data_IF_033871670411
#
_entry.id   IF_033871670411
#
_cell.length_a   1.000
_cell.length_b   1.000
_cell.length_c   1.000
_cell.angle_alpha   90.00
_cell.angle_beta   90.00
_cell.angle_gamma   90.00
#
_symmetry.space_group_name_H-M   'P 1'
#
loop_
_entity.id
_entity.type
_entity.pdbx_description
1 polymer ?
#
# COMPACT_ATOMS: atom_id res chain seq x y z
N UNK A 1 27.56 15.96 14.04
CA UNK A 1 28.83 16.25 14.23
C UNK A 1 29.13 17.41 13.29
N UNK A 2 30.51 18.35 13.51
CA UNK A 2 30.68 19.18 12.90
C UNK A 2 31.31 18.76 11.53
N UNK A 3 31.43 18.47 10.69
CA UNK A 3 31.91 18.22 9.21
C UNK A 3 33.29 19.04 9.17
N UNK A 4 33.47 20.14 9.13
CA UNK A 4 34.37 21.01 9.29
C UNK A 4 35.59 21.01 9.95
N UNK A 5 35.26 20.61 11.55
CA UNK A 5 36.24 20.49 11.80
C UNK A 5 36.69 18.93 12.14
N UNK A 6 36.11 17.97 11.98
CA UNK A 6 36.73 16.45 11.51
C UNK A 6 37.22 16.14 10.47
N UNK A 7 36.98 16.80 9.51
CA UNK A 7 37.78 17.57 8.29
C UNK A 7 39.35 17.58 8.67
N UNK A 8 39.68 18.58 9.56
CA UNK A 8 41.15 18.80 10.35
C UNK A 8 41.84 17.74 10.69
N UNK A 9 40.84 16.34 10.89
CA UNK A 9 41.64 15.48 11.56
C UNK A 9 41.63 14.29 10.61
N UNK A 10 41.23 14.74 9.49
CA UNK A 10 41.38 13.32 8.30
C UNK A 10 42.67 13.34 7.79
N UNK A 11 43.11 12.83 7.38
CA UNK A 11 44.82 12.40 6.14
C UNK A 11 45.59 12.69 6.74
N UNK A 12 45.84 12.10 7.97
CA UNK A 12 47.48 12.11 8.66
C UNK A 12 47.78 10.50 7.86
N UNK A 13 48.85 10.29 7.56
CA UNK A 13 49.42 9.02 6.75
C UNK A 13 49.84 8.40 7.73
N UNK A 14 49.82 7.03 7.03
CA UNK A 14 49.72 5.97 7.40
C UNK A 14 51.89 5.73 8.18
N UNK A 15 52.43 5.76 9.14
CA UNK A 15 53.47 5.47 9.43
C UNK A 15 53.76 4.13 10.37
N UNK A 16 54.35 3.82 9.18
CA UNK A 16 54.32 2.02 8.84
C UNK A 16 56.23 1.94 8.43
N UNK A 17 56.87 1.04 8.84
CA UNK A 17 57.76 0.57 8.12
C UNK A 17 57.64 -0.50 7.26
N UNK A 18 58.31 -0.20 5.85
CA UNK A 18 58.29 -1.14 5.19
C UNK A 18 58.80 -2.57 5.04
N UNK A 19 59.57 -3.46 5.94
CA UNK A 19 59.57 -4.22 6.08
C UNK A 19 58.62 -4.91 6.87
N UNK A 20 57.39 -4.14 7.48
CA UNK A 20 56.55 -4.65 8.31
C UNK A 20 55.61 -5.91 7.86
N UNK A 21 55.42 -6.75 8.65
CA UNK A 21 55.02 -8.34 8.51
C UNK A 21 53.56 -7.77 8.07
N UNK A 22 53.11 -6.73 8.69
CA UNK A 22 51.52 -6.80 7.99
C UNK A 22 51.21 -5.89 6.68
N UNK A 23 52.37 -5.57 6.29
CA UNK A 23 52.63 -4.93 4.48
C UNK A 23 52.50 -6.50 3.58
N UNK A 24 53.24 -7.39 4.72
CA UNK A 24 52.88 -8.75 3.44
C UNK A 24 52.18 -10.06 3.77
N UNK A 25 51.34 -8.97 4.53
CA UNK A 25 50.00 -10.37 5.43
C UNK A 25 48.59 -10.70 4.29
N UNK A 26 48.60 -11.18 3.57
CA UNK A 26 48.18 -11.66 2.31
C UNK A 26 46.16 -11.44 2.80
N UNK A 27 46.07 -12.10 3.83
CA UNK A 27 44.77 -12.39 4.71
C UNK A 27 44.30 -10.69 5.26
N UNK A 28 44.97 -9.72 5.77
CA UNK A 28 44.78 -8.25 5.86
C UNK A 28 44.37 -7.25 4.69
N UNK A 29 43.30 -7.09 4.02
CA UNK A 29 43.30 -6.10 2.75
C UNK A 29 43.31 -4.28 3.68
N UNK A 30 43.35 -4.35 4.95
CA UNK A 30 43.10 -2.94 5.49
C UNK A 30 43.47 -2.68 6.80
N UNK A 31 44.31 -1.87 6.76
CA UNK A 31 45.20 -1.27 8.01
C UNK A 31 44.32 -0.05 8.72
N UNK A 32 43.81 -0.34 10.00
CA UNK A 32 43.69 0.77 10.81
C UNK A 32 44.08 1.09 12.16
N UNK A 33 44.15 2.70 12.53
CA UNK A 33 45.03 3.34 13.31
C UNK A 33 43.64 3.68 14.26
N UNK A 34 44.02 4.11 15.62
CA UNK A 34 42.75 5.15 16.37
C UNK A 34 43.71 5.47 17.44
N UNK A 35 42.60 7.32 17.39
CA UNK A 35 42.89 7.81 18.16
C UNK A 35 41.76 8.53 18.98
N UNK A 36 42.23 9.15 19.75
CA UNK A 36 40.83 10.07 20.54
C UNK A 36 41.69 11.28 20.47
N UNK A 37 40.62 11.99 19.98
CA UNK A 37 40.73 13.59 20.21
C UNK A 37 39.70 14.24 20.97
N UNK A 38 39.64 16.17 20.88
CA UNK A 38 38.25 16.68 21.25
C UNK A 38 37.87 17.46 20.12
N UNK A 39 37.08 16.99 19.54
CA UNK A 39 36.73 17.51 18.22
C UNK A 39 35.38 18.64 18.48
N UNK A 40 35.06 19.90 18.71
CA UNK A 40 33.65 20.42 18.66
C UNK A 40 32.94 20.15 20.30
N UNK A 41 34.55 20.43 21.92
CA UNK A 41 33.99 20.20 22.68
C UNK A 41 33.59 18.35 23.13
N UNK A 42 33.78 17.79 22.07
CA UNK A 42 33.33 15.54 21.96
C UNK A 42 34.42 15.85 21.87
N UNK A 43 34.68 14.32 23.43
CA UNK A 43 35.41 13.47 22.73
C UNK A 43 34.95 12.48 22.11
N UNK A 44 35.82 12.15 20.45
CA UNK A 44 35.93 11.64 19.59
C UNK A 44 36.81 10.54 18.97
N UNK A 45 36.61 9.47 19.22
CA UNK A 45 37.72 8.45 18.39
C UNK A 45 37.69 8.59 16.77
N UNK A 46 38.79 8.92 16.39
CA UNK A 46 39.25 9.08 14.85
C UNK A 46 39.95 7.68 14.60
N UNK A 47 39.33 6.93 13.80
CA UNK A 47 40.19 5.72 13.02
C UNK A 47 40.40 6.20 11.86
N UNK A 48 41.46 5.84 11.25
CA UNK A 48 41.93 5.76 9.15
C UNK A 48 41.81 4.55 9.42
N UNK A 49 41.66 4.50 8.23
CA UNK A 49 41.55 3.20 7.42
C UNK A 49 42.13 3.11 5.98
N UNK A 50 43.40 2.56 5.75
CA UNK A 50 44.07 2.49 5.06
C UNK A 50 44.16 0.95 3.94
N UNK A 51 44.59 1.11 2.67
CA UNK A 51 44.34 0.18 1.89
C UNK A 51 46.35 -0.63 1.92
N UNK A 52 46.03 -2.19 2.59
CA UNK A 52 47.26 -2.67 2.76
C UNK A 52 48.11 -2.82 1.53
N UNK A 53 48.01 -3.12 0.26
CA UNK A 53 47.98 -3.05 -1.05
C UNK A 53 48.58 -1.75 -1.03
N UNK A 54 47.65 -0.68 -1.15
CA UNK A 54 48.04 0.77 -1.32
C UNK A 54 49.37 1.23 -0.61
N UNK A 55 49.23 1.01 0.82
CA UNK A 55 50.39 1.32 1.31
C UNK A 55 51.72 0.17 1.25
N UNK A 56 51.67 -0.55 0.53
CA UNK A 56 52.88 -1.52 0.23
C UNK A 56 53.60 -0.79 -0.81
N UNK A 57 52.89 -0.02 -1.87
CA UNK A 57 53.07 0.71 -2.92
C UNK A 57 53.43 2.21 -2.77
N UNK A 58 53.40 2.87 -1.83
CA UNK A 58 53.49 3.86 -1.15
C UNK A 58 51.93 4.97 -1.07
N UNK A 59 51.17 4.92 -1.06
CA UNK A 59 49.91 4.94 -0.61
C UNK A 59 49.53 5.00 0.36
N UNK A 60 50.00 6.25 1.70
CA UNK A 60 50.48 6.19 2.78
C UNK A 60 49.18 7.04 3.32
N UNK A 61 48.00 7.28 2.54
CA UNK A 61 46.86 8.27 3.18
C UNK A 61 45.79 7.39 3.04
N UNK A 62 45.08 7.52 4.11
CA UNK A 62 43.41 6.80 4.85
C UNK A 62 42.48 6.81 3.39
N UNK A 63 41.85 5.57 3.18
CA UNK A 63 41.05 5.56 2.34
C UNK A 63 39.56 6.31 2.96
N UNK A 64 39.69 6.11 4.44
CA UNK A 64 38.60 6.07 5.14
C UNK A 64 39.04 6.86 6.46
N UNK A 65 38.14 7.90 6.86
CA UNK A 65 38.65 8.35 8.58
C UNK A 65 37.06 8.35 9.17
N UNK A 66 36.89 7.41 9.84
CA UNK A 66 35.64 7.41 10.73
C UNK A 66 35.65 8.19 12.04
N UNK A 67 35.05 8.78 12.10
CA UNK A 67 34.58 9.48 13.72
C UNK A 67 33.60 9.33 14.02
N UNK A 68 33.89 8.72 15.14
CA UNK A 68 33.06 7.81 16.27
C UNK A 68 32.51 8.80 17.68
N UNK A 69 31.51 9.43 18.04
CA UNK A 69 31.49 10.01 19.41
C UNK A 69 30.35 8.73 20.39
N UNK A 70 29.97 9.10 21.30
CA UNK A 70 29.22 8.18 21.88
C UNK A 70 28.15 7.43 21.31
N UNK A 71 27.10 8.71 20.74
CA UNK A 71 26.10 8.88 20.08
C UNK A 71 25.71 8.62 18.71
N UNK A 72 26.95 9.41 18.20
CA UNK A 72 27.13 9.61 16.62
C UNK A 72 28.20 9.20 15.71
N UNK A 73 28.13 8.80 14.91
CA UNK A 73 29.47 8.49 14.07
C UNK A 73 29.39 9.36 12.52
N UNK A 74 30.28 9.49 11.74
CA UNK A 74 30.11 10.15 10.33
C UNK A 74 31.56 9.40 9.93
N UNK A 75 31.95 9.01 8.67
CA UNK A 75 33.12 8.60 7.66
C UNK A 75 33.34 10.00 6.73
N UNK A 76 34.49 10.28 6.47
CA UNK A 76 35.01 10.73 5.71
C UNK A 76 35.60 9.94 4.49
N UNK A 77 35.26 9.40 3.09
CA UNK A 77 35.89 8.54 1.85
C UNK A 77 36.47 9.74 1.18
N UNK A 78 37.73 9.39 1.16
CA UNK A 78 38.92 9.56 0.03
C UNK A 78 38.36 9.05 -1.41
N UNK A 79 37.84 9.78 -2.24
CA UNK A 79 37.84 9.02 -3.80
C UNK A 79 39.03 9.04 -4.71
N UNK A 80 39.17 8.21 -5.69
CA UNK A 80 40.57 7.95 -6.69
C UNK A 80 40.52 9.42 -7.45
N UNK A 81 39.41 10.20 -8.04
CA UNK A 81 40.02 11.30 -7.73
C UNK A 81 40.50 12.48 -7.16
N UNK A 82 41.41 12.16 -5.83
CA UNK A 82 41.29 12.73 -4.89
C UNK A 82 40.17 13.40 -4.04
N UNK A 83 39.37 13.65 -4.52
CA UNK A 83 38.43 14.14 -3.90
C UNK A 83 37.66 14.24 -2.20
N UNK A 84 37.30 14.51 -1.80
CA UNK A 84 36.73 13.91 -0.31
C UNK A 84 35.12 14.03 -0.04
N UNK A 85 34.39 12.67 0.37
CA UNK A 85 32.92 12.72 0.44
C UNK A 85 32.35 12.20 1.45
N UNK A 86 31.49 12.53 2.19
CA UNK A 86 30.84 12.47 3.73
C UNK A 86 29.93 11.37 3.22
N UNK A 87 30.19 10.22 4.44
CA UNK A 87 28.89 9.34 4.04
C UNK A 87 29.08 8.82 5.92
N UNK A 88 27.54 8.41 5.71
CA UNK A 88 26.99 7.84 6.99
C UNK A 88 27.27 6.61 7.37
N UNK A 89 27.69 5.71 6.61
CA UNK A 89 27.73 4.74 6.61
C UNK A 89 28.99 4.19 7.98
N UNK A 90 28.27 3.24 8.75
CA UNK A 90 29.01 2.51 10.03
C UNK A 90 30.54 1.60 9.16
N UNK A 91 31.74 1.34 9.96
CA UNK A 91 32.51 0.48 9.65
C UNK A 91 32.74 -0.77 9.00
N UNK A 92 31.65 -1.37 9.37
CA UNK A 92 31.20 -2.73 8.64
C UNK A 92 30.50 -2.63 7.15
N UNK A 93 30.50 -1.19 7.04
CA UNK A 93 29.77 -0.86 5.50
C UNK A 93 30.35 -0.02 4.82
N UNK A 94 31.90 -0.04 5.05
CA UNK A 94 32.75 1.11 4.22
C UNK A 94 32.82 0.16 3.15
N UNK A 95 33.05 -0.58 3.11
CA UNK A 95 32.87 -1.93 1.57
C UNK A 95 32.27 -2.61 1.59
N UNK A 96 31.83 -3.08 0.09
CA UNK A 96 30.64 -3.86 -0.12
C UNK A 96 30.90 -4.86 0.41
N UNK A 97 32.59 -5.60 0.60
CA UNK A 97 32.39 -6.77 0.89
C UNK A 97 31.97 -7.07 2.68
N UNK A 98 31.14 -8.39 2.15
CA UNK A 98 30.43 -8.53 3.35
C UNK A 98 31.35 -9.17 5.01
N UNK A 99 32.51 -9.66 4.64
CA UNK A 99 33.49 -10.07 5.47
C UNK A 99 34.74 -8.97 5.77
N UNK A 100 34.41 -7.69 5.54
CA UNK A 100 35.18 -6.62 5.73
C UNK A 100 35.92 -6.63 6.93
N UNK A 101 35.50 -6.36 7.77
CA UNK A 101 35.71 -6.43 9.32
C UNK A 101 36.70 -7.51 9.30
N UNK A 102 36.80 -8.53 8.95
CA UNK A 102 37.86 -9.73 9.31
C UNK A 102 38.83 -9.54 8.53
N UNK A 103 38.74 -8.60 7.51
CA UNK A 103 40.07 -8.27 6.77
C UNK A 103 40.98 -6.69 6.86
N UNK A 104 40.36 -6.28 8.56
CA UNK A 104 40.87 -5.34 8.97
C UNK A 104 42.00 -5.87 10.25
N UNK A 105 42.89 -4.78 10.11
CA UNK A 105 44.07 -5.46 11.54
C UNK A 105 43.80 -3.47 11.64
N UNK A 106 44.33 -3.67 13.06
CA UNK A 106 44.94 -2.43 13.66
C UNK A 106 46.00 -2.79 13.48
N UNK A 107 47.03 -1.59 13.20
CA UNK A 107 48.33 -1.24 13.09
C UNK A 107 49.05 -1.72 14.18
N UNK A 108 48.60 -1.41 15.30
CA UNK A 108 49.35 -1.40 16.67
C UNK A 108 48.38 -2.53 17.97
N UNK A 109 48.71 -3.10 18.54
CA UNK A 109 47.95 -3.31 20.26
C UNK A 109 47.59 -1.93 20.98
N UNK A 110 48.17 -0.88 20.88
CA UNK A 110 47.53 0.60 21.34
C UNK A 110 46.60 0.61 20.63
N UNK A 111 46.25 0.87 19.12
CA UNK A 111 45.16 1.24 18.51
C UNK A 111 44.19 0.35 18.79
N UNK A 112 44.34 -0.97 19.10
CA UNK A 112 43.22 -1.72 19.41
C UNK A 112 42.41 -1.55 20.81
N UNK A 113 43.97 -1.07 21.51
CA UNK A 113 43.08 -0.63 23.17
C UNK A 113 42.20 0.80 23.23
N UNK A 114 43.07 1.51 22.25
CA UNK A 114 42.35 2.74 22.36
C UNK A 114 40.80 2.60 21.95
N UNK A 115 40.44 2.26 21.19
CA UNK A 115 38.76 1.33 20.88
C UNK A 115 38.11 1.20 22.48
N UNK A 116 39.16 -0.16 23.22
CA UNK A 116 38.35 -0.31 23.98
C UNK A 116 38.15 0.45 25.60
N UNK A 117 38.95 1.14 25.15
CA UNK A 117 39.22 1.92 26.77
C UNK A 117 38.33 3.55 26.11
N UNK A 118 38.14 3.45 24.77
CA UNK A 118 37.32 4.94 24.12
C UNK A 118 35.88 4.43 24.37
N UNK A 119 35.14 2.75 24.76
CA UNK A 119 34.09 2.74 24.94
C UNK A 119 33.48 2.11 26.64
N UNK A 120 34.76 1.70 27.50
CA UNK A 120 34.76 1.10 28.35
C UNK A 120 34.38 -0.51 28.68
N UNK A 121 35.13 -1.12 27.33
CA UNK A 121 34.48 -2.22 26.54
C UNK A 121 35.51 -2.91 26.48
N UNK A 122 36.08 -4.13 27.48
CA UNK A 122 37.13 -4.80 27.56
C UNK A 122 36.42 -6.21 27.36
N UNK A 123 35.32 -6.42 27.07
CA UNK A 123 34.61 -7.66 26.03
C UNK A 123 34.59 -7.94 25.27
N UNK A 124 35.05 -7.56 24.58
CA UNK A 124 35.13 -7.23 22.88
C UNK A 124 36.54 -7.31 22.20
N UNK A 125 36.84 -8.21 21.09
CA UNK A 125 37.98 -7.17 20.31
C UNK A 125 38.06 -5.82 19.82
N UNK A 126 38.69 -4.58 19.33
CA UNK A 126 38.22 -3.65 19.54
C UNK A 126 37.28 -3.20 18.45
N UNK A 127 37.48 -3.96 16.96
CA UNK A 127 36.59 -3.80 15.76
C UNK A 127 35.39 -3.95 16.70
N UNK A 128 35.02 -5.33 17.02
CA UNK A 128 33.46 -5.88 18.13
C UNK A 128 33.04 -4.54 18.78
N UNK A 129 33.86 -4.17 19.57
CA UNK A 129 33.62 -2.64 20.50
C UNK A 129 32.70 -1.51 19.95
N UNK A 130 33.34 -1.42 18.45
CA UNK A 130 33.00 -0.34 17.46
C UNK A 130 31.78 -0.73 16.98
N UNK A 131 31.80 -2.08 16.24
CA UNK A 131 30.30 -2.43 15.46
C UNK A 131 28.99 -2.23 16.33
N UNK A 132 29.51 -2.94 17.88
CA UNK A 132 28.69 -3.49 18.58
C UNK A 132 27.77 -1.30 18.84
N UNK A 133 28.82 -0.73 19.14
CA UNK A 133 28.31 0.72 19.34
C UNK A 133 27.51 1.10 18.16
N UNK A 134 28.13 1.07 17.05
CA UNK A 134 27.66 1.40 16.11
C UNK A 134 26.15 1.05 15.66
N UNK A 135 26.10 -0.03 16.08
CA UNK A 135 24.73 -0.75 15.73
C UNK A 135 23.72 -0.10 16.64
N UNK A 136 24.12 0.21 18.16
CA UNK A 136 23.27 0.29 18.89
C UNK A 136 22.74 2.12 18.25
N UNK A 137 23.56 2.45 17.97
CA UNK A 137 23.11 4.24 16.94
C UNK A 137 22.51 3.91 16.23
N UNK A 138 22.70 2.96 15.22
CA UNK A 138 21.56 2.56 14.05
C UNK A 138 20.31 2.36 14.32
N UNK A 139 20.34 1.41 15.47
CA UNK A 139 18.75 0.87 16.13
C UNK A 139 18.38 2.24 16.78
N UNK A 140 18.86 2.80 17.37
CA UNK A 140 17.82 4.27 17.95
C UNK A 140 17.89 5.00 17.06
N UNK A 141 18.56 5.72 15.98
CA UNK A 141 17.87 6.46 14.51
C UNK A 141 16.95 5.93 13.79
N UNK A 142 17.07 4.45 14.14
CA UNK A 142 15.88 3.67 13.30
C UNK A 142 14.42 3.92 14.21
N UNK A 143 14.58 3.94 15.66
CA UNK A 143 13.43 4.51 16.01
C UNK A 143 12.81 5.30 16.29
N UNK A 144 14.05 6.35 16.41
CA UNK A 144 13.82 8.11 16.18
C UNK A 144 13.09 8.57 14.83
N UNK A 145 13.32 7.78 13.78
CA UNK A 145 12.52 8.05 12.79
C UNK A 145 11.29 6.84 12.08
N UNK A 146 11.13 5.75 12.97
CA UNK A 146 9.81 5.28 13.38
C UNK A 146 8.87 6.04 13.80
N UNK A 147 9.42 6.56 15.42
CA UNK A 147 8.80 7.53 16.10
C UNK A 147 8.44 8.82 15.13
N UNK A 148 8.95 9.60 14.57
CA UNK A 148 8.89 10.74 13.64
C UNK A 148 7.48 9.96 12.86
N UNK A 149 7.86 9.69 11.82
CA UNK A 149 6.68 8.89 10.68
C UNK A 149 5.50 8.25 11.78
N UNK A 150 5.62 7.48 12.54
CA UNK A 150 4.19 7.13 13.50
C UNK A 150 3.42 8.69 13.53
N UNK A 151 4.28 9.63 14.42
CA UNK A 151 3.53 11.08 14.13
C UNK A 151 2.83 11.56 13.28
N UNK A 152 3.66 11.72 12.25
CA UNK A 152 3.04 11.97 11.13
C UNK A 152 1.45 11.36 10.81
N UNK A 153 1.91 10.06 10.48
CA UNK A 153 0.52 9.19 10.25
C UNK A 153 -0.39 9.76 11.36
N UNK A 154 0.09 9.65 12.18
CA UNK A 154 -1.49 9.93 13.51
C UNK A 154 -1.79 11.51 13.37
N UNK A 155 -1.55 12.26 13.05
CA UNK A 155 -1.69 13.26 12.90
C UNK A 155 -2.59 13.37 11.33
N UNK A 156 -1.85 12.96 10.31
CA UNK A 156 -3.04 12.51 9.43
C UNK A 156 -4.14 11.67 9.85
N UNK A 157 -3.76 10.47 10.31
CA UNK A 157 -5.37 9.90 10.82
C UNK A 157 -6.54 11.18 11.44
N UNK A 158 -5.96 11.93 12.33
CA UNK A 158 -7.03 13.24 13.21
C UNK A 158 -7.72 13.55 12.36
N UNK A 159 -7.28 13.93 10.85
CA UNK A 159 -8.50 14.98 10.28
C UNK A 159 -9.25 13.87 9.40
N UNK A 160 -9.82 12.17 10.05
CA UNK A 160 -10.37 11.26 9.52
C UNK A 160 -11.76 11.69 10.09
N UNK A 161 -13.11 11.86 9.73
CA UNK A 161 -14.06 11.94 10.14
C UNK A 161 -14.32 10.63 11.02
N UNK A 162 -15.24 10.59 11.76
CA UNK A 162 -16.04 9.90 12.55
C UNK A 162 -16.52 8.66 11.07
N UNK A 163 -16.84 7.38 11.95
CA UNK A 163 -17.93 6.54 11.17
C UNK A 163 -18.75 7.42 10.97
N UNK A 164 -19.69 6.73 9.93
CA UNK A 164 -21.05 7.62 9.85
C UNK A 164 -22.54 6.09 10.69
N UNK A 165 -22.95 6.92 11.54
CA UNK A 165 -23.75 5.98 12.72
C UNK A 165 -24.53 4.82 11.51
N UNK A 166 -25.23 5.00 10.41
CA UNK A 166 -25.76 4.25 9.55
C UNK A 166 -24.88 3.27 9.24
N UNK A 167 -23.93 2.98 9.05
CA UNK A 167 -23.28 2.14 8.09
C UNK A 167 -23.24 0.36 8.57
N UNK A 168 -22.67 0.61 10.17
CA UNK A 168 -23.01 -0.48 10.23
C UNK A 168 -24.63 -1.57 10.57
N UNK A 169 -25.75 -0.59 10.93
CA UNK A 169 -27.17 -1.31 10.33
C UNK A 169 -27.32 -1.16 8.56
N UNK A 170 -27.09 -0.59 8.14
CA UNK A 170 -26.82 -0.38 6.37
C UNK A 170 -25.95 -1.86 6.34
N UNK A 171 -24.85 -2.01 6.51
CA UNK A 171 -24.00 -3.59 6.14
C UNK A 171 -25.19 -4.59 6.48
N UNK A 172 -24.95 -4.61 7.99
CA UNK A 172 -26.20 -5.58 8.83
C UNK A 172 -27.46 -6.15 7.89
N UNK A 173 -28.07 -5.23 6.82
CA UNK A 173 -29.24 -5.47 6.67
C UNK A 173 -29.61 -5.68 5.43
N UNK A 174 -28.19 -5.20 4.58
CA UNK A 174 -28.00 -4.42 2.91
C UNK A 174 -27.59 -5.32 2.42
N UNK A 175 -26.60 -5.96 3.09
CA UNK A 175 -24.97 -6.08 2.37
C UNK A 175 -24.64 -7.64 2.84
N UNK A 176 -24.81 -7.63 4.04
CA UNK A 176 -24.30 -9.04 4.58
C UNK A 176 -25.24 -10.44 4.21
N UNK A 177 -24.68 -11.31 3.46
CA UNK A 177 -25.85 -12.72 3.78
C UNK A 177 -26.77 -12.81 4.57
N UNK A 178 -27.92 -13.20 4.12
CA UNK A 178 -29.12 -13.80 5.03
C UNK A 178 -29.94 -14.43 4.53
N UNK A 179 -30.74 -14.91 5.97
CA UNK A 179 -30.98 -16.36 6.03
C UNK A 179 -32.33 -16.71 6.76
N UNK A 180 -32.85 -17.33 6.48
CA UNK A 180 -33.93 -17.81 7.35
C UNK A 180 -33.73 -19.23 8.09
N UNK A 181 -33.57 -18.93 9.64
CA UNK A 181 -33.25 -19.84 10.51
C UNK A 181 -34.61 -20.29 10.85
N UNK A 182 -34.63 -21.68 11.01
CA UNK A 182 -36.20 -22.76 11.49
C UNK A 182 -34.94 -24.38 12.49
N UNK A 183 -36.04 -24.72 12.65
CA UNK A 183 -35.84 -25.96 13.81
C UNK A 183 -36.43 -26.88 12.51
N UNK A 184 -35.69 -28.30 12.89
CA UNK A 184 -36.50 -29.15 11.94
C UNK A 184 -37.59 -29.66 12.59
N UNK A 185 -38.38 -29.59 11.67
CA UNK A 185 -39.76 -29.99 12.11
C UNK A 185 -40.14 -30.95 11.22
N UNK A 186 -40.42 -31.92 11.64
CA UNK A 186 -41.23 -33.13 10.80
C UNK A 186 -42.69 -32.78 10.30
N UNK A 187 -43.11 -33.06 9.25
CA UNK A 187 -44.50 -33.23 8.84
C UNK A 187 -45.09 -31.44 8.43
N UNK A 188 -44.76 -30.57 8.82
CA UNK A 188 -45.02 -29.36 8.22
C UNK A 188 -45.32 -28.68 6.87
N UNK A 189 -46.61 -28.13 6.57
CA UNK A 189 -46.42 -28.04 5.27
C UNK A 189 -46.16 -26.35 5.27
N UNK A 190 -45.81 -25.64 6.37
CA UNK A 190 -45.20 -24.28 6.72
C UNK A 190 -44.33 -24.08 8.04
N UNK A 191 -43.04 -23.90 7.93
CA UNK A 191 -42.31 -23.81 9.12
C UNK A 191 -41.89 -22.08 9.31
N UNK A 192 -42.41 -22.40 10.86
CA UNK A 192 -41.73 -20.61 11.61
C UNK A 192 -40.13 -21.30 11.49
N UNK A 193 -39.40 -19.24 11.18
CA UNK A 193 -38.60 -18.90 11.74
C UNK A 193 -37.94 -17.66 11.53
N UNK A 194 -36.98 -17.37 11.77
CA UNK A 194 -36.42 -15.94 12.11
C UNK A 194 -35.57 -15.50 10.51
N UNK A 195 -35.86 -14.59 10.16
CA UNK A 195 -34.88 -13.77 9.19
C UNK A 195 -33.60 -13.30 9.66
N UNK A 196 -33.43 -13.25 9.45
CA UNK A 196 -31.54 -12.77 9.76
C UNK A 196 -31.17 -11.24 9.50
N UNK A 197 -31.95 -11.08 8.60
CA UNK A 197 -31.73 -9.21 7.72
C UNK A 197 -32.70 -8.59 8.98
N UNK A 198 -33.98 -8.90 9.03
CA UNK A 198 -34.71 -8.35 9.49
C UNK A 198 -35.22 -8.18 10.85
N UNK A 199 -34.91 -9.36 11.67
CA UNK A 199 -35.06 -10.40 12.57
C UNK A 199 -36.30 -10.32 13.08
N UNK A 200 -37.57 -10.50 12.33
CA UNK A 200 -38.56 -10.86 12.79
C UNK A 200 -38.85 -12.20 12.52
N UNK A 201 -39.85 -13.30 13.18
CA UNK A 201 -40.56 -14.35 12.70
C UNK A 201 -41.55 -14.36 11.92
N UNK A 202 -40.78 -14.85 11.13
CA UNK A 202 -41.80 -15.68 9.34
C UNK A 202 -41.77 -16.92 9.36
N UNK A 203 -43.16 -17.00 8.42
CA UNK A 203 -43.40 -18.72 7.95
C UNK A 203 -43.01 -19.09 6.93
N UNK A 204 -42.90 -19.69 6.35
CA UNK A 204 -42.27 -20.27 4.61
C UNK A 204 -43.01 -21.86 4.48
N UNK A 205 -43.27 -21.81 3.87
CA UNK A 205 -43.43 -23.17 2.72
C UNK A 205 -42.82 -23.76 2.12
N UNK A 206 -42.87 -24.83 1.68
CA UNK A 206 -41.69 -25.99 0.88
C UNK A 206 -39.95 -25.48 1.41
N UNK A 207 -39.46 -25.14 2.66
CA UNK A 207 -38.10 -25.08 3.06
C UNK A 207 -37.82 -26.17 3.31
N UNK A 208 -36.51 -25.91 2.49
CA UNK A 208 -35.24 -26.90 2.18
C UNK A 208 -34.07 -26.41 2.50
N UNK A 209 -33.20 -27.09 3.06
CA UNK A 209 -31.74 -26.81 3.36
C UNK A 209 -31.31 -26.12 2.57
N UNK A 210 -30.56 -25.12 2.52
CA UNK A 210 -29.68 -23.95 1.35
C UNK A 210 -30.83 -23.72 0.03
N UNK A 211 -32.21 -24.08 0.54
CA UNK A 211 -32.93 -23.66 -0.38
C UNK A 211 -32.96 -22.13 -0.23
N UNK A 212 -33.91 -21.13 -1.54
CA UNK A 212 -34.04 -19.90 -1.56
C UNK A 212 -35.45 -19.31 -1.07
N UNK A 213 -35.84 -18.32 -0.56
CA UNK A 213 -36.93 -17.55 -0.67
C UNK A 213 -36.31 -16.12 0.00
N UNK A 214 -37.69 -15.36 -0.44
CA UNK A 214 -37.49 -14.08 -0.02
C UNK A 214 -38.18 -13.83 1.34
N UNK A 215 -37.98 -12.91 2.46
CA UNK A 215 -38.41 -12.54 3.33
C UNK A 215 -39.83 -11.80 3.25
N UNK A 216 -40.88 -12.30 3.50
CA UNK A 216 -42.04 -11.68 3.08
C UNK A 216 -42.47 -10.49 4.14
N UNK A 217 -41.70 -10.47 4.90
CA UNK A 217 -41.69 -8.96 5.87
C UNK A 217 -40.51 -7.66 5.52
N UNK A 218 -39.70 -8.27 4.68
CA UNK A 218 -38.59 -7.12 4.16
C UNK A 218 -38.08 -7.89 2.74
N UNK A 219 -38.72 -8.57 1.81
CA UNK A 219 -38.40 -8.83 0.75
C UNK A 219 -36.81 -9.29 0.29
N UNK A 220 -35.97 -9.13 1.75
CA UNK A 220 -34.98 -9.82 1.76
C UNK A 220 -34.63 -11.01 0.71
N UNK A 221 -33.87 -11.76 -0.33
CA UNK A 221 -33.56 -12.78 -0.23
C UNK A 221 -32.75 -13.73 0.50
N UNK A 222 -33.23 -15.17 1.21
CA UNK A 222 -32.61 -15.71 2.24
C UNK A 222 -32.16 -16.60 2.10
N UNK A 223 -31.39 -17.55 2.13
CA UNK A 223 -31.12 -18.64 2.51
C UNK A 223 -31.34 -19.28 3.44
N UNK A 224 -32.15 -20.19 3.49
CA UNK A 224 -32.76 -21.71 4.24
C UNK A 224 -31.92 -22.49 4.72
N UNK A 225 -31.32 -22.18 6.48
CA UNK A 225 -30.54 -22.94 7.13
C UNK A 225 -31.10 -23.56 8.88
N UNK A 226 -31.67 -24.72 8.80
CA UNK A 226 -31.84 -24.91 9.54
C UNK A 226 -30.78 -25.37 11.16
N UNK A 227 -31.09 -24.48 11.90
CA UNK A 227 -30.67 -24.54 13.13
C UNK A 227 -29.34 -26.02 14.14
N UNK A 228 -29.49 -26.78 13.64
CA UNK A 228 -29.15 -28.36 13.83
C UNK A 228 -28.53 -28.73 12.94
N UNK A 229 -28.06 -28.00 11.58
CA UNK A 229 -27.26 -28.30 10.61
C UNK A 229 -26.63 -27.63 10.23
N UNK A 230 -26.48 -26.40 10.64
CA UNK A 230 -25.79 -24.86 9.77
C UNK A 230 -24.36 -25.03 10.17
N UNK A 231 -24.01 -25.53 11.43
CA UNK A 231 -22.62 -25.81 12.32
C UNK A 231 -22.41 -23.91 12.89
N UNK A 232 -21.27 -24.02 12.72
CA UNK A 232 -20.61 -22.79 13.03
C UNK A 232 -20.59 -21.43 11.43
N UNK A 233 -21.62 -21.20 11.27
CA UNK A 233 -21.94 -20.12 10.16
C UNK A 233 -21.38 -19.21 10.29
N UNK A 234 -20.37 -18.37 9.49
CA UNK A 234 -20.13 -17.26 9.14
C UNK A 234 -19.78 -16.59 7.96
N UNK A 235 -20.20 -14.93 8.10
CA UNK A 235 -19.75 -14.39 6.67
C UNK A 235 -18.94 -13.24 6.85
N UNK A 236 -18.07 -12.52 5.83
CA UNK A 236 -17.36 -11.79 5.24
C UNK A 236 -17.62 -10.94 4.74
N UNK A 237 -17.71 -9.53 4.72
CA UNK A 237 -18.04 -8.96 3.66
C UNK A 237 -16.96 -7.62 3.82
N UNK A 238 -16.76 -7.00 2.93
CA UNK A 238 -15.97 -5.74 3.09
C UNK A 238 -17.05 -4.17 2.24
N UNK A 239 -17.21 -2.92 2.85
CA UNK A 239 -17.61 -1.98 2.72
C UNK A 239 -16.69 -0.52 2.40
N UNK A 240 -16.93 0.22 1.64
CA UNK A 240 -16.44 1.62 1.68
C UNK A 240 -17.07 2.65 2.13
N UNK A 241 -16.23 3.73 2.49
CA UNK A 241 -17.55 4.50 2.88
C UNK A 241 -16.30 6.00 1.94
N UNK A 242 -16.77 7.00 1.24
CA UNK A 242 -16.13 7.93 1.23
C UNK A 242 -16.78 9.03 1.89
N UNK A 243 -15.60 9.78 2.45
CA UNK A 243 -15.78 11.29 3.28
C UNK A 243 -15.08 12.20 2.80
N UNK A 244 -15.14 13.73 3.36
CA UNK A 244 -14.58 14.76 2.58
C UNK A 244 -13.27 14.93 4.00
N UNK A 245 -12.28 15.53 3.82
CA UNK A 245 -11.23 15.39 4.94
C UNK A 245 -10.63 16.77 4.73
N UNK A 246 -10.71 17.74 2.91
CA UNK A 246 -10.44 18.97 2.77
C UNK A 246 -11.19 19.33 1.57
N UNK A 247 -11.61 20.71 1.34
CA UNK A 247 -12.34 20.63 0.24
C UNK A 247 -11.81 19.97 -1.34
N UNK A 248 -10.31 20.11 -1.05
CA UNK A 248 -10.10 19.59 -2.61
C UNK A 248 -9.44 17.62 -2.33
N UNK A 249 -10.10 17.37 -1.21
CA UNK A 249 -9.63 16.11 -0.54
C UNK A 249 -10.57 15.32 0.09
N UNK A 250 -10.85 13.95 -0.85
CA UNK A 250 -11.69 13.22 -0.30
C UNK A 250 -10.34 11.85 0.39
N UNK A 251 -11.26 10.88 1.58
CA UNK A 251 -10.66 9.27 1.75
C UNK A 251 -11.58 8.68 1.69
N UNK A 252 -11.21 7.67 1.00
CA UNK A 252 -12.29 6.39 0.44
C UNK A 252 -12.02 5.61 2.26
N UNK A 253 -12.54 5.11 3.16
CA UNK A 253 -12.28 4.22 3.90
C UNK A 253 -12.91 2.54 3.83
N UNK A 254 -12.20 1.59 3.97
CA UNK A 254 -12.31 0.20 3.54
C UNK A 254 -12.41 -0.50 4.85
N UNK A 255 -13.86 -1.00 5.20
CA UNK A 255 -14.10 -1.52 6.83
C UNK A 255 -14.11 -3.22 6.06
N UNK A 256 -14.22 -3.94 7.54
CA UNK A 256 -13.89 -5.29 7.26
C UNK A 256 -14.99 -5.71 8.23
N UNK A 257 -15.76 -7.02 7.50
CA UNK A 257 -17.22 -7.22 8.39
C UNK A 257 -17.21 -8.40 8.81
N UNK A 258 -17.42 -9.22 9.89
CA UNK A 258 -17.37 -10.51 10.23
C UNK A 258 -18.81 -10.74 10.93
N UNK A 259 -19.32 -11.25 10.59
CA UNK A 259 -20.99 -11.78 11.26
C UNK A 259 -21.01 -13.39 11.35
N UNK A 260 -20.97 -13.69 12.87
CA UNK A 260 -21.15 -14.79 13.46
C UNK A 260 -23.10 -15.26 13.83
N UNK A 261 -23.05 -15.93 12.69
CA UNK A 261 -24.69 -16.41 13.31
C UNK A 261 -25.42 -16.79 14.32
N UNK A 262 -24.23 -17.52 15.13
CA UNK A 262 -24.87 -18.11 16.34
C UNK A 262 -24.64 -17.67 17.39
N UNK A 263 -24.11 -16.52 17.47
CA UNK A 263 -24.23 -15.11 18.55
C UNK A 263 -23.71 -13.58 17.37
N UNK A 264 -25.52 -13.24 17.00
CA UNK A 264 -24.87 -12.38 16.03
C UNK A 264 -24.89 -11.40 16.34
N UNK A 265 -23.34 -10.97 16.17
CA UNK A 265 -22.35 -9.94 16.57
C UNK A 265 -21.93 -9.46 15.40
N UNK A 266 -21.99 -8.52 15.08
CA UNK A 266 -21.54 -7.82 13.40
C UNK A 266 -19.77 -7.07 14.13
N UNK A 267 -19.14 -7.73 13.76
CA UNK A 267 -17.61 -7.31 14.15
C UNK A 267 -17.31 -6.72 12.64
N UNK A 268 -17.06 -5.10 12.84
CA UNK A 268 -16.27 -4.39 12.05
C UNK A 268 -15.26 -3.49 12.34
N UNK A 269 -13.92 -3.56 11.42
CA UNK A 269 -12.88 -2.40 12.04
C UNK A 269 -13.00 -2.11 10.26
N UNK A 270 -11.89 -1.07 10.79
CA UNK A 270 -11.27 -0.55 9.79
C UNK A 270 -10.03 -0.60 8.69
N UNK A 271 -9.74 -1.25 8.00
CA UNK A 271 -8.89 -1.87 7.57
C UNK A 271 -7.41 -0.70 6.70
N UNK A 272 -8.13 0.27 5.95
CA UNK A 272 -6.91 0.78 4.94
C UNK A 272 -7.73 2.24 4.86
N UNK A 273 -7.25 2.99 4.58
CA UNK A 273 -7.63 4.47 4.46
C UNK A 273 -6.87 4.96 2.89
N UNK A 274 -7.49 5.37 1.95
CA UNK A 274 -6.94 5.76 0.40
C UNK A 274 -7.22 6.95 0.57
N UNK A 275 -6.32 7.75 0.38
CA UNK A 275 -6.67 9.51 0.67
C UNK A 275 -6.47 9.77 -1.22
N UNK A 276 -6.96 10.78 -1.43
CA UNK A 276 -7.49 11.09 -3.08
C UNK A 276 -7.47 12.86 -2.83
N UNK A 277 -6.37 13.39 -3.16
CA UNK A 277 -6.30 15.39 -3.36
C UNK A 277 -6.16 15.39 -4.80
N UNK A 278 -7.17 16.52 -5.11
CA UNK A 278 -6.83 17.38 -6.35
C UNK A 278 -6.19 19.05 -6.22
N UNK A 279 -4.73 18.85 -6.81
CA UNK A 279 -4.53 20.29 -6.24
C UNK A 279 -4.96 21.64 -7.14
N UNK A 280 -4.08 22.27 -7.02
CA UNK A 280 -4.79 23.60 -7.46
C UNK A 280 -4.24 23.67 -9.06
N UNK A 281 -3.31 22.98 -9.20
CA UNK A 281 -2.76 22.61 -10.47
C UNK A 281 -3.19 21.77 -11.46
N UNK A 282 -4.11 20.93 -10.78
CA UNK A 282 -4.97 19.73 -11.10
C UNK A 282 -4.32 18.82 -11.27
N UNK A 283 -3.02 18.68 -10.36
CA UNK A 283 -2.51 17.05 -10.50
C UNK A 283 -3.16 16.65 -9.37
N UNK A 284 -3.16 15.44 -9.63
CA UNK A 284 -3.68 14.38 -8.54
C UNK A 284 -2.52 13.91 -7.37
N UNK A 285 -3.10 14.31 -6.38
CA UNK A 285 -2.24 12.92 -5.20
C UNK A 285 -2.41 12.10 -4.80
N UNK A 286 -2.42 10.49 -4.44
CA UNK A 286 -2.64 10.15 -3.32
C UNK A 286 -1.80 9.25 -2.63
N UNK A 287 -2.08 9.15 -1.22
CA UNK A 287 -1.79 8.10 -0.34
C UNK A 287 -2.77 7.16 0.66
N UNK A 288 -2.09 6.24 0.53
CA UNK A 288 -2.99 5.18 1.42
C UNK A 288 -1.72 4.47 2.60
N UNK A 289 -2.91 4.15 3.38
CA UNK A 289 -2.72 4.04 4.65
C UNK A 289 -3.63 2.27 5.16
N UNK A 290 -2.97 1.55 6.19
CA UNK A 290 -3.82 0.32 6.16
C UNK A 290 -3.28 0.24 7.79
N UNK A 291 -4.47 0.03 8.34
CA UNK A 291 -4.60 -0.48 9.66
C UNK A 291 -3.83 -1.94 10.12
N UNK A 292 -3.13 -1.88 11.40
CA UNK A 292 -2.59 -3.52 11.74
C UNK A 292 -2.26 -3.63 13.04
N UNK A 293 -3.79 -3.97 13.54
CA UNK A 293 -3.72 -4.09 15.28
C UNK A 293 -3.85 -2.40 16.05
N UNK A 294 -4.52 -2.03 14.88
CA UNK A 294 -5.27 -0.44 15.62
C UNK A 294 -4.13 0.48 15.35
N UNK A 295 -3.06 -0.20 14.67
CA UNK A 295 -1.22 1.24 14.26
C UNK A 295 -2.00 1.07 12.98
N UNK A 296 -1.89 2.55 12.29
CA UNK A 296 -1.79 2.71 11.17
C UNK A 296 -0.52 2.90 10.53
N UNK A 297 -0.14 2.39 9.52
CA UNK A 297 0.86 2.76 8.68
C UNK A 297 1.43 2.93 7.31
N UNK A 298 1.82 3.22 6.85
CA UNK A 298 1.92 3.72 5.27
C UNK A 298 2.05 3.24 4.33
N UNK A 299 1.19 3.19 3.32
CA UNK A 299 1.45 2.21 2.10
C UNK A 299 0.40 1.16 1.78
N UNK A 300 0.40 0.39 1.30
CA UNK A 300 -0.67 -1.26 1.26
C UNK A 300 -0.60 -2.12 2.34
N UNK A 301 -1.66 -3.31 2.88
CA UNK A 301 -1.39 -3.96 3.61
C UNK A 301 -0.58 -4.95 2.89
N UNK A 302 0.85 -5.68 3.86
CA UNK A 302 1.32 -6.68 2.97
C UNK A 302 1.11 -7.58 3.06
N UNK A 303 0.80 -8.80 1.82
CA UNK A 303 0.08 -10.15 1.72
C UNK A 303 1.42 -11.03 1.45
N UNK A 304 1.06 -12.22 2.24
CA UNK A 304 2.70 -13.26 2.41
C UNK A 304 2.63 -13.72 1.13
N UNK A 305 1.52 -14.30 0.24
CA UNK A 305 1.20 -14.65 -1.03
C UNK A 305 0.25 -14.07 -2.25
N UNK A 306 0.98 -13.35 -3.18
CA UNK A 306 0.12 -13.16 -4.37
C UNK A 306 -1.18 -13.72 -4.85
N UNK A 307 -0.47 -15.28 -4.40
CA UNK A 307 -1.41 -16.32 -5.28
C UNK A 307 -2.81 -17.10 -4.33
N UNK A 308 -2.92 -16.06 -2.92
CA UNK A 308 -3.41 -16.46 -1.78
C UNK A 308 -4.85 -15.23 -1.63
N UNK A 309 -5.87 -15.50 -1.77
CA UNK A 309 -6.92 -14.33 -0.98
C UNK A 309 -6.68 -14.05 0.35
N UNK A 310 -6.67 -13.08 0.40
CA UNK A 310 -6.42 -12.12 1.66
C UNK A 310 -7.27 -11.21 2.27
N UNK A 311 -8.43 -11.32 2.73
CA UNK A 311 -9.63 -10.78 3.29
C UNK A 311 -9.16 -9.08 3.99
N UNK A 312 -8.12 -9.42 4.66
CA UNK A 312 -7.82 -7.99 4.94
C UNK A 312 -6.87 -6.87 4.45
N UNK A 313 -6.25 -7.34 2.97
CA UNK A 313 -5.81 -6.80 2.50
C UNK A 313 -5.96 -6.57 1.32
N UNK A 314 -7.79 -7.17 0.91
CA UNK A 314 -8.58 -6.84 -0.02
C UNK A 314 -8.90 -5.37 -0.11
N UNK A 315 -9.44 -4.56 -1.12
CA UNK A 315 -9.91 -2.82 -0.75
C UNK A 315 -11.38 -3.06 -1.66
N UNK A 316 -11.92 -4.02 -2.39
CA UNK A 316 -12.81 -4.40 -2.95
C UNK A 316 -14.14 -4.42 -2.19
N UNK A 317 -15.02 -3.27 -2.20
CA UNK A 317 -15.86 -3.39 -0.80
C UNK A 317 -17.47 -2.77 -1.25
N UNK A 318 -18.64 -3.10 -0.77
CA UNK A 318 -19.91 -2.17 -1.10
C UNK A 318 -19.57 -0.65 -0.38
N UNK A 319 -20.08 0.07 -1.39
CA UNK A 319 -20.02 1.50 -1.59
C UNK A 319 -21.67 2.13 -0.34
N UNK A 320 -21.51 2.31 0.66
CA UNK A 320 -22.06 3.11 1.81
C UNK A 320 -22.80 4.05 1.45
N UNK A 321 -24.49 4.32 0.66
CA UNK A 321 -24.68 5.29 -0.10
C UNK A 321 -25.05 6.29 1.27
N UNK A 322 -24.94 6.19 2.56
CA UNK A 322 -25.98 7.11 3.11
C UNK A 322 -25.42 8.31 3.44
N UNK A 323 -23.95 8.25 3.22
CA UNK A 323 -23.23 10.22 3.35
C UNK A 323 -22.75 10.20 2.30
N UNK A 324 -22.87 9.77 0.77
CA UNK A 324 -22.29 10.62 -0.46
C UNK A 324 -22.63 11.42 -0.89
N UNK A 325 -24.05 11.86 -0.81
CA UNK A 325 -24.05 13.53 -1.10
C UNK A 325 -23.63 14.20 -0.41
N UNK A 326 -23.25 14.25 0.96
CA UNK A 326 -22.78 14.71 1.88
C UNK A 326 -21.25 14.93 1.67
N UNK A 327 -20.55 13.75 1.64
CA UNK A 327 -18.87 13.73 1.01
C UNK A 327 -18.39 14.22 0.07
N UNK A 328 -19.53 14.18 -1.23
CA UNK A 328 -18.78 15.01 -2.05
C UNK A 328 -19.32 16.52 -2.98
N UNK A 329 -19.85 16.72 -1.72
CA UNK A 329 -20.78 18.25 -2.01
C UNK A 329 -18.71 19.29 -2.03
N UNK A 330 -19.16 19.83 -2.58
CA UNK A 330 -18.36 20.92 -2.66
C UNK A 330 -16.35 20.55 -2.60
N UNK A 331 -16.39 19.29 -3.59
CA UNK A 331 -15.76 19.18 -3.93
C UNK A 331 -15.22 18.56 -5.62
N UNK A 332 -13.89 17.91 -5.50
CA UNK A 332 -14.00 18.14 -7.68
C UNK A 332 -14.94 17.01 -7.65
N UNK A 333 -15.07 16.02 -6.79
CA UNK A 333 -16.01 14.79 -7.39
C UNK A 333 -17.55 14.90 -6.92
N UNK A 334 -18.09 16.06 -6.54
CA UNK A 334 -19.26 16.67 -6.82
C UNK A 334 -20.40 15.42 -7.60
N UNK A 335 -20.35 15.68 -8.68
CA UNK A 335 -20.70 14.89 -9.80
C UNK A 335 -20.42 13.60 -10.25
N UNK A 336 -19.74 13.25 -9.45
CA UNK A 336 -18.76 11.64 -9.70
C UNK A 336 -20.00 10.68 -9.35
N UNK A 337 -20.06 9.81 -10.91
CA UNK A 337 -21.35 9.26 -11.07
C UNK A 337 -21.62 7.95 -9.78
N UNK A 338 -20.88 7.81 -8.76
CA UNK A 338 -20.60 6.65 -7.55
C UNK A 338 -21.40 5.73 -7.55
N UNK A 339 -22.75 6.44 -7.45
CA UNK A 339 -24.36 5.63 -7.13
C UNK A 339 -24.53 4.84 -8.35
N UNK A 340 -24.46 5.79 -9.50
CA UNK A 340 -24.78 4.66 -10.48
C UNK A 340 -23.86 3.49 -10.78
N UNK A 341 -22.63 3.94 -11.05
CA UNK A 341 -21.88 2.71 -11.19
C UNK A 341 -22.09 2.21 -10.33
N UNK A 342 -21.66 1.85 -8.74
CA UNK A 342 -21.60 1.03 -7.71
C UNK A 342 -23.08 -0.06 -8.43
N UNK A 343 -24.35 0.55 -7.94
CA UNK A 343 -25.55 0.14 -8.68
C UNK A 343 -25.41 -0.33 -9.52
N UNK A 344 -24.83 -0.41 -10.85
CA UNK A 344 -24.76 -1.21 -11.79
C UNK A 344 -24.56 -2.55 -11.54
N UNK A 345 -23.37 -2.76 -10.79
CA UNK A 345 -22.94 -3.89 -10.69
C UNK A 345 -23.37 -4.34 -9.62
N UNK A 346 -23.84 -3.92 -8.49
CA UNK A 346 -24.29 -4.48 -7.51
C UNK A 346 -23.31 -5.50 -6.73
N UNK A 347 -22.03 -5.40 -7.04
CA UNK A 347 -21.09 -6.09 -6.52
C UNK A 347 -19.92 -5.38 -5.73
N UNK A 348 -19.43 -6.14 -4.69
CA UNK A 348 -17.97 -5.02 -4.30
C UNK A 348 -16.91 -4.52 -5.33
N UNK A 349 -16.62 -3.18 -5.18
CA UNK A 349 -15.10 -2.94 -6.35
C UNK A 349 -14.65 -2.07 -5.22
N UNK A 350 -13.51 -1.42 -6.18
CA UNK A 350 -12.66 -0.51 -5.70
C UNK A 350 -12.73 0.99 -5.93
N UNK A 351 -13.23 1.57 -4.96
CA UNK A 351 -13.50 2.92 -5.69
C UNK A 351 -12.25 4.14 -5.70
N UNK A 352 -11.27 3.97 -5.16
CA UNK A 352 -9.80 4.40 -5.53
C UNK A 352 -9.72 5.00 -6.76
N UNK A 353 -9.24 3.55 -8.21
CA UNK A 353 -9.30 3.98 -9.66
C UNK A 353 -10.90 4.66 -10.25
N UNK A 354 -12.00 4.79 -9.86
CA UNK A 354 -13.45 5.17 -10.26
C UNK A 354 -12.73 6.68 -9.79
N UNK A 355 -12.42 6.82 -8.54
CA UNK A 355 -12.34 8.65 -8.24
C UNK A 355 -11.09 8.98 -8.95
N UNK A 356 -9.67 8.12 -8.82
CA UNK A 356 -9.05 9.03 -9.79
C UNK A 356 -9.20 9.42 -11.32
N UNK A 357 -9.38 8.03 -11.97
CA UNK A 357 -9.83 8.14 -13.47
C UNK A 357 -10.57 9.37 -13.40
N UNK A 358 -11.81 9.26 -12.54
CA UNK A 358 -12.76 10.87 -12.39
C UNK A 358 -12.21 12.05 -12.72
N UNK A 359 -11.23 12.49 -12.65
CA UNK A 359 -10.08 13.66 -12.09
C UNK A 359 -9.71 13.62 -13.50
N UNK A 360 -8.83 12.62 -14.02
CA UNK A 360 -8.33 12.29 -15.12
C UNK A 360 -8.73 12.39 -16.35
N UNK A 361 -10.01 11.84 -16.56
CA UNK A 361 -10.47 11.80 -17.74
C UNK A 361 -12.23 11.87 -17.33
N UNK A 362 -12.27 12.74 -17.63
CA UNK A 362 -13.79 13.68 -16.81
C UNK A 362 -15.02 12.96 -17.47
N UNK A 363 -15.14 12.63 -18.68
CA UNK A 363 -15.61 11.66 -20.11
C UNK A 363 -15.94 10.26 -19.14
N UNK A 364 -15.65 9.76 -18.54
CA UNK A 364 -16.31 8.49 -17.50
C UNK A 364 -17.57 9.00 -16.46
N UNK A 365 -17.92 10.44 -16.10
CA UNK A 365 -18.82 11.02 -16.08
C UNK A 365 -19.78 10.58 -16.80
N UNK A 366 -19.90 11.31 -18.43
CA UNK A 366 -20.87 11.05 -19.41
C UNK A 366 -21.47 9.42 -19.81
N UNK A 367 -20.18 8.70 -19.81
CA UNK A 367 -20.47 7.30 -20.26
C UNK A 367 -21.22 6.93 -19.36
N UNK A 368 -20.89 6.54 -18.01
CA UNK A 368 -21.33 6.13 -16.64
C UNK A 368 -23.48 6.49 -16.97
N UNK A 369 -23.30 8.32 -16.63
CA UNK A 369 -24.64 8.85 -16.75
C UNK A 369 -25.74 7.93 -18.01
N UNK A 370 -24.67 7.66 -19.13
CA UNK A 370 -25.87 7.10 -20.74
C UNK A 370 -25.50 5.45 -20.59
N UNK A 371 -25.05 5.26 -19.83
CA UNK A 371 -25.48 3.46 -19.95
C UNK A 371 -24.13 2.29 -19.93
N UNK A 372 -22.86 3.55 -20.07
CA UNK A 372 -21.52 2.61 -20.22
C UNK A 372 -20.56 1.86 -19.34
N UNK A 373 -21.83 1.60 -18.21
CA UNK A 373 -20.63 1.18 -17.23
C UNK A 373 -19.71 0.04 -17.55
N UNK A 374 -20.18 -1.17 -18.40
CA UNK A 374 -18.84 -2.39 -18.35
C UNK A 374 -17.79 -1.90 -19.09
N UNK A 375 -18.02 -0.97 -20.34
CA UNK A 375 -16.96 0.29 -20.98
C UNK A 375 -15.93 0.64 -19.68
N UNK A 376 -16.43 1.72 -19.10
CA UNK A 376 -15.86 2.40 -17.80
C UNK A 376 -15.27 1.33 -16.68
N UNK A 377 -15.81 0.47 -16.62
CA UNK A 377 -14.92 -0.73 -15.75
C UNK A 377 -13.74 -1.30 -16.32
N UNK A 378 -13.98 -1.78 -17.72
CA UNK A 378 -12.83 -1.59 -18.49
C UNK A 378 -11.70 -0.76 -18.80
N UNK A 379 -12.05 0.40 -18.44
CA UNK A 379 -11.13 1.88 -18.81
C UNK A 379 -10.17 1.56 -17.95
N UNK A 380 -11.30 1.59 -16.54
CA UNK A 380 -10.69 1.86 -15.10
C UNK A 380 -9.56 0.60 -14.32
N UNK A 381 -10.30 -0.69 -14.56
CA UNK A 381 -9.57 -1.36 -13.69
C UNK A 381 -9.00 -2.66 -14.95
N UNK A 382 -9.29 -2.51 -15.97
CA UNK A 382 -8.28 -3.39 -16.94
C UNK A 382 -7.16 -2.51 -17.85
N UNK A 383 -7.26 -1.18 -18.10
CA UNK A 383 -6.64 -0.79 -19.00
C UNK A 383 -6.59 -0.65 -19.98
N UNK A 384 -7.64 -1.03 -20.40
CA UNK A 384 -7.82 -1.41 -22.00
C UNK A 384 -7.80 0.04 -23.32
N UNK A 385 -6.88 0.14 -23.49
CA UNK A 385 -6.73 0.91 -24.67
C UNK A 385 -8.03 1.10 -25.49
N UNK A 386 -8.75 2.06 -25.53
CA UNK A 386 -9.71 2.36 -26.21
C UNK A 386 -9.60 4.11 -27.10
N UNK A 387 -9.84 3.63 -28.60
CA UNK A 387 -9.89 4.93 -28.70
C UNK A 387 -11.52 5.54 -28.76
N UNK A 388 -10.85 6.89 -27.67
CA UNK A 388 -12.17 7.59 -27.01
C UNK A 388 -12.01 9.32 -27.55
N UNK A 389 -12.94 9.91 -28.17
CA UNK A 389 -12.51 11.41 -28.27
C UNK A 389 -12.64 12.23 -26.94
N UNK A 390 -11.80 12.22 -26.52
CA UNK A 390 -12.44 13.59 -25.04
C UNK A 390 -12.45 14.61 -25.77
N UNK A 391 -12.58 15.63 -26.75
CA UNK A 391 -12.85 16.69 -26.79
C UNK A 391 -14.34 16.74 -27.27
N UNK A 392 -15.05 15.39 -27.59
CA UNK A 392 -16.56 15.28 -28.17
C UNK A 392 -17.83 15.36 -26.91
N UNK A 393 -18.46 16.03 -26.95
CA UNK A 393 -19.94 15.44 -25.92
C UNK A 393 -20.97 14.97 -26.19
N UNK A 394 -20.75 14.34 -27.69
CA UNK A 394 -21.91 13.84 -28.08
C UNK A 394 -21.81 12.48 -28.08
N UNK A 395 -22.18 11.25 -27.25
CA UNK A 395 -21.78 9.89 -27.22
C UNK A 395 -21.37 9.25 -28.52
N UNK A 396 -21.73 9.51 -29.44
CA UNK A 396 -21.37 8.52 -30.56
C UNK A 396 -20.02 8.82 -31.14
N UNK A 397 -19.91 10.28 -31.14
CA UNK A 397 -18.57 10.64 -30.95
C UNK A 397 -17.69 10.91 -30.34
N UNK A 398 -17.77 10.59 -29.29
CA UNK A 398 -16.80 10.17 -27.89
C UNK A 398 -16.36 8.55 -28.24
N UNK A 399 -17.32 7.88 -28.66
CA UNK A 399 -17.37 6.87 -28.98
C UNK A 399 -16.52 6.29 -30.12
N UNK A 400 -16.44 7.50 -31.09
CA UNK A 400 -16.42 6.86 -32.22
C UNK A 400 -16.62 6.02 -33.15
N UNK A 401 -18.41 5.88 -33.04
CA UNK A 401 -19.29 4.95 -33.50
C UNK A 401 -19.95 5.76 -34.50
N UNK A 402 -21.47 5.22 -35.54
CA UNK A 402 -22.28 5.62 -35.86
C UNK A 402 -23.71 6.14 -34.89
N UNK A 403 -24.48 7.42 -34.67
CA UNK A 403 -25.46 7.68 -33.54
C UNK A 403 -26.31 6.29 -33.70
N UNK A 404 -26.47 6.14 -34.60
CA UNK A 404 -27.98 4.90 -34.66
C UNK A 404 -27.00 3.86 -34.15
N UNK A 405 -25.89 3.44 -33.88
CA UNK A 405 -25.09 2.45 -33.09
C UNK A 405 -25.11 2.32 -31.92
N UNK A 406 -25.58 3.35 -30.96
CA UNK A 406 -25.12 3.98 -29.42
C UNK A 406 -26.27 3.34 -28.75
N UNK A 407 -27.40 2.94 -29.32
CA UNK A 407 -28.83 1.85 -28.22
C UNK A 407 -28.28 0.56 -28.37
N UNK A 408 -27.95 0.05 -29.57
CA UNK A 408 -27.24 -1.42 -30.06
C UNK A 408 -26.59 -1.14 -28.56
N UNK A 409 -25.23 -0.83 -28.46
CA UNK A 409 -23.86 -1.51 -28.24
C UNK A 409 -23.73 -0.72 -26.94
N UNK A 410 -25.27 0.00 -25.66
CA UNK A 410 -25.18 -0.29 -25.47
C UNK A 410 -26.08 -0.93 -24.13
N UNK A 411 -26.99 -1.54 -25.19
CA UNK A 411 -27.89 -2.48 -24.94
C UNK A 411 -27.30 -3.52 -24.56
N UNK A 412 -26.28 -3.69 -25.42
CA UNK A 412 -25.28 -5.32 -25.56
C UNK A 412 -24.78 -4.75 -24.35
N UNK A 413 -24.24 -4.41 -23.59
CA UNK A 413 -23.25 -4.13 -22.14
C UNK A 413 -21.82 -4.09 -22.85
N UNK A 414 -21.30 -3.40 -24.09
CA UNK A 414 -20.22 -3.61 -24.89
C UNK A 414 -19.50 -2.82 -23.53
N UNK A 415 -18.10 -3.90 -23.93
CA UNK A 415 -16.52 -4.21 -23.36
C UNK A 415 -15.72 -3.34 -24.06
N UNK A 416 -14.86 -2.54 -23.93
CA UNK A 416 -13.72 -1.90 -24.47
C UNK A 416 -13.16 -2.61 -25.81
N UNK A 417 -12.82 -3.93 -25.63
CA UNK A 417 -12.56 -4.83 -26.42
C UNK A 417 -13.61 -4.93 -28.10
N UNK A 418 -14.80 -5.49 -27.60
CA UNK A 418 -15.78 -5.25 -28.26
C UNK A 418 -16.16 -3.94 -29.31
N UNK A 419 -15.71 -2.56 -28.40
CA UNK A 419 -15.98 -1.28 -28.88
C UNK A 419 -14.81 -0.94 -30.01
N UNK A 420 -13.53 -1.49 -29.77
CA UNK A 420 -12.15 -1.73 -30.48
C UNK A 420 -12.87 -2.15 -31.92
N UNK A 421 -12.71 -3.45 -32.08
CA UNK A 421 -14.23 -3.96 -33.20
C UNK A 421 -14.93 -3.20 -34.03
N UNK A 422 -15.87 -2.71 -33.30
CA UNK A 422 -17.15 -2.18 -33.84
C UNK A 422 -16.72 -0.81 -34.40
N UNK A 423 -15.61 -0.16 -33.57
CA UNK A 423 -15.07 1.43 -34.35
C UNK A 423 -13.99 0.69 -35.84
N UNK A 424 -13.84 -0.21 -36.00
CA UNK A 424 -13.06 -0.62 -37.14
C UNK A 424 -13.97 -0.73 -38.48
N UNK A 425 -14.98 -1.34 -37.81
CA UNK A 425 -16.31 -1.46 -38.53
C UNK A 425 -16.91 -0.31 -39.00
N UNK A 426 -16.69 0.91 -38.29
CA UNK A 426 -17.71 2.43 -38.31
C UNK A 426 -16.47 3.00 -39.42
N UNK A 427 -15.43 3.11 -39.10
CA UNK A 427 -14.15 3.21 -39.86
C UNK A 427 -13.95 2.70 -41.42
N UNK A 428 -14.16 1.58 -41.59
CA UNK A 428 -13.93 0.60 -42.71
C UNK A 428 -15.38 1.29 -43.71
N UNK A 429 -16.61 1.90 -43.14
CA UNK A 429 -17.95 2.02 -43.68
C UNK A 429 -19.07 1.20 -44.16
N UNK A 430 -18.56 -0.18 -43.19
CA UNK A 430 -19.25 -1.70 -43.06
C UNK A 430 -20.74 -1.37 -42.90
N UNK A 431 -21.60 -1.98 -44.41
CA UNK A 431 -22.77 -2.06 -44.22
C UNK A 431 -23.28 -2.89 -43.22
N UNK A 432 -24.66 -2.93 -42.79
CA UNK A 432 -25.26 -4.10 -41.05
C UNK A 432 -24.16 -4.58 -40.27
N UNK A 433 -23.00 -3.67 -39.99
CA UNK A 433 -22.33 -3.48 -39.02
C UNK A 433 -22.66 -4.31 -37.68
N UNK A 434 -23.71 -4.07 -36.95
CA UNK A 434 -24.65 -4.46 -36.42
C UNK A 434 -24.82 -5.70 -36.40
N UNK A 435 -25.22 -6.06 -37.50
CA UNK A 435 -25.52 -7.70 -37.65
C UNK A 435 -24.00 -8.88 -37.78
N UNK A 436 -23.06 -8.05 -38.40
CA UNK A 436 -21.90 -8.29 -38.41
C UNK A 436 -21.36 -9.13 -37.26
N UNK A 437 -21.23 -7.61 -36.20
CA UNK A 437 -20.65 -7.84 -34.86
C UNK A 437 -22.02 -9.00 -34.48
N UNK A 438 -22.92 -9.14 -34.20
CA UNK A 438 -23.82 -10.12 -33.79
C UNK A 438 -23.47 -11.35 -34.22
N UNK A 439 -23.33 -11.70 -35.04
CA UNK A 439 -22.82 -13.04 -35.78
C UNK A 439 -21.38 -13.26 -35.34
N UNK A 440 -20.76 -12.41 -35.24
CA UNK A 440 -18.76 -13.03 -34.50
C UNK A 440 -19.01 -13.26 -32.77
N UNK A 441 -19.51 -12.51 -32.61
CA UNK A 441 -19.64 -12.74 -31.77
C UNK A 441 -20.49 -14.02 -30.90
N UNK A 442 -21.65 -14.28 -31.70
CA UNK A 442 -21.85 -15.37 -31.37
C UNK A 442 -21.39 -17.01 -31.87
N UNK A 443 -20.23 -16.83 -32.94
CA UNK A 443 -19.29 -17.31 -33.43
C UNK A 443 -18.00 -17.65 -32.67
N UNK A 444 -18.01 -16.95 -31.86
CA UNK A 444 -16.37 -16.72 -31.08
C UNK A 444 -15.14 -16.31 -32.03
N UNK A 445 -15.38 -15.65 -33.20
CA UNK A 445 -14.40 -14.74 -34.47
C UNK A 445 -14.00 -13.42 -33.96
#
# INVERSE_FOLDING_TARGET
MNKAECRKYAGEPLHIRANSGLLCADQIEWLTTARVRVIGHRRTLVLQVYSRAGAAQGDLLPKWTVFQQKDDYLTLERREDGTASWRTACFERLSPNWNFVSRCAFLTQSDRKCISRFFHDDTQDGFGCLTAHQKLIQEDRQKARQRKERRRINARMQSVPPVPRGLKRWLYRKIMPAYFFYDAVKDRKTVPGVCSACGREISLSGVRYNGKALCPSCGRELTMKSRGRMGKLTDQETCQVIQRTAPDEVVVRVFKATLHHADPELDLWEAARQFIRQRPSGKLETSQYYSSFGVWKAGTRPVFSRWQYNFAADVCGYVYPGNLPVALRDTPWQYCPVTQFCGYFQEPVELKPLLTSYITQPKIEHLVKVGFCDLVSDLIYRHQTVRLDQEQNRTHRLLCVGAEDVPFLRDMRIRASGLASFQTYYSMGLKDRQALFLWQNRHGI
#
